data_IF_323288207838
#
_entry.id   IF_323288207838
#
_cell.length_a   1.000
_cell.length_b   1.000
_cell.length_c   1.000
_cell.angle_alpha   90.00
_cell.angle_beta   90.00
_cell.angle_gamma   90.00
#
_symmetry.space_group_name_H-M   'P 1'
#
loop_
_entity.id
_entity.type
_entity.pdbx_description
1 polymer ?
#
# COMPACT_ATOMS: atom_id res chain seq x y z
N UNK A 1 65.54 67.28 -22.30
CA UNK A 1 65.38 66.58 -21.33
C UNK A 1 63.67 65.32 -21.14
N UNK A 2 63.33 64.47 -21.50
CA UNK A 2 62.42 63.50 -21.67
C UNK A 2 62.62 62.84 -20.38
N UNK A 3 61.59 63.38 -19.45
CA UNK A 3 61.59 62.62 -18.18
C UNK A 3 60.76 61.32 -18.22
N UNK A 4 60.96 59.92 -17.84
CA UNK A 4 60.26 58.64 -17.84
C UNK A 4 59.36 58.64 -16.72
N UNK A 5 57.73 58.70 -17.23
CA UNK A 5 57.11 58.15 -16.00
C UNK A 5 56.92 56.67 -15.91
N UNK A 6 57.99 55.89 -15.46
CA UNK A 6 57.65 54.62 -15.31
C UNK A 6 57.52 54.76 -13.86
N UNK A 7 56.25 53.51 -13.79
CA UNK A 7 56.28 52.12 -12.62
C UNK A 7 56.23 52.76 -11.43
N UNK A 8 54.60 52.86 -11.06
CA UNK A 8 53.87 51.54 -9.70
C UNK A 8 52.99 51.07 -10.54
N UNK A 9 53.32 50.01 -10.45
CA UNK A 9 52.70 48.88 -10.95
C UNK A 9 52.55 48.29 -9.80
N UNK A 10 51.49 48.79 -8.84
CA UNK A 10 50.76 48.89 -7.76
C UNK A 10 50.10 47.12 -7.64
N UNK A 11 50.78 45.99 -7.05
CA UNK A 11 49.89 44.63 -6.85
C UNK A 11 48.92 44.53 -6.43
N UNK A 12 48.87 45.28 -5.86
CA UNK A 12 47.41 45.58 -4.40
C UNK A 12 46.71 46.63 -5.03
N UNK A 13 46.98 46.93 -6.43
CA UNK A 13 45.54 47.73 -6.94
C UNK A 13 45.10 47.13 -8.12
N UNK A 14 46.21 46.37 -8.24
CA UNK A 14 45.67 45.24 -9.74
C UNK A 14 44.78 44.11 -8.84
N UNK A 15 45.31 43.45 -8.10
CA UNK A 15 44.39 42.59 -6.94
C UNK A 15 42.96 43.23 -6.75
N UNK A 16 43.14 44.57 -6.23
CA UNK A 16 41.82 44.88 -5.81
C UNK A 16 40.96 45.09 -6.74
N UNK A 17 41.91 45.72 -8.02
CA UNK A 17 40.90 46.02 -9.59
C UNK A 17 39.94 44.43 -10.09
N UNK A 18 40.86 43.57 -9.75
CA UNK A 18 40.58 42.02 -10.11
C UNK A 18 39.28 41.67 -8.92
N UNK A 19 39.26 42.19 -8.18
CA UNK A 19 38.33 41.76 -7.00
C UNK A 19 37.38 42.51 -7.21
N UNK A 20 37.25 43.85 -7.80
CA UNK A 20 36.20 44.67 -7.99
C UNK A 20 35.16 44.51 -9.23
N UNK A 21 36.10 43.67 -10.07
CA UNK A 21 36.18 43.99 -11.64
C UNK A 21 35.23 42.50 -11.95
N UNK A 22 34.49 41.89 -10.75
CA UNK A 22 33.19 41.17 -10.40
C UNK A 22 32.11 42.00 -11.69
N UNK A 23 31.63 42.33 -12.67
CA UNK A 23 30.82 42.93 -13.30
C UNK A 23 29.41 42.72 -12.61
N UNK A 24 28.71 44.03 -12.19
CA UNK A 24 27.47 43.57 -11.29
C UNK A 24 26.49 43.17 -12.24
N UNK A 25 26.50 42.80 -12.81
CA UNK A 25 25.87 41.90 -14.34
C UNK A 25 25.72 40.48 -14.16
N UNK A 26 26.89 40.16 -13.30
CA UNK A 26 27.18 38.69 -13.29
C UNK A 26 26.39 38.25 -11.92
N UNK A 27 26.20 39.20 -10.83
CA UNK A 27 25.61 38.34 -9.22
C UNK A 27 24.21 38.58 -9.75
N UNK A 28 23.42 39.78 -10.47
CA UNK A 28 22.15 40.00 -10.54
C UNK A 28 21.62 38.66 -11.39
N UNK A 29 21.91 38.34 -12.39
CA UNK A 29 21.83 37.34 -13.49
C UNK A 29 21.89 36.17 -12.38
N UNK A 30 22.97 35.73 -11.63
CA UNK A 30 22.58 34.32 -10.97
C UNK A 30 21.85 34.20 -10.12
N UNK A 31 21.62 35.81 -9.47
CA UNK A 31 19.91 36.01 -8.36
C UNK A 31 19.25 35.77 -9.13
N UNK A 32 18.17 36.29 -10.00
CA UNK A 32 17.69 36.32 -10.97
C UNK A 32 17.38 34.53 -11.25
N UNK A 33 18.48 34.31 -11.84
CA UNK A 33 18.00 32.62 -12.56
C UNK A 33 17.76 31.77 -10.82
N UNK A 34 18.48 31.81 -9.62
CA UNK A 34 17.99 31.45 -8.72
C UNK A 34 16.49 31.49 -7.95
N UNK A 35 16.07 32.84 -8.25
CA UNK A 35 14.88 33.04 -7.92
C UNK A 35 13.44 32.62 -8.66
N UNK A 36 14.04 32.78 -10.06
CA UNK A 36 13.58 32.19 -11.75
C UNK A 36 13.27 30.34 -10.60
N UNK A 37 14.33 29.57 -10.26
CA UNK A 37 14.58 28.25 -9.86
C UNK A 37 13.24 28.19 -8.81
N UNK A 38 14.04 28.98 -7.72
CA UNK A 38 13.28 28.65 -6.35
C UNK A 38 11.56 29.51 -6.66
N UNK A 39 11.25 30.40 -7.27
CA UNK A 39 9.65 30.42 -7.51
C UNK A 39 8.93 29.01 -8.12
N UNK A 40 10.08 28.27 -9.21
CA UNK A 40 9.27 26.88 -9.76
C UNK A 40 9.16 25.80 -8.62
N UNK A 41 10.27 25.92 -7.97
CA UNK A 41 10.26 25.22 -6.58
C UNK A 41 9.13 25.15 -5.37
N UNK A 42 8.58 26.48 -5.59
CA UNK A 42 8.43 27.08 -4.51
C UNK A 42 6.20 26.81 -4.69
N UNK A 43 6.01 27.25 -6.41
CA UNK A 43 4.72 26.85 -7.08
C UNK A 43 4.78 25.29 -7.16
N UNK A 44 5.65 24.17 -7.08
CA UNK A 44 5.16 23.06 -7.74
C UNK A 44 5.01 22.29 -6.10
N UNK A 45 5.70 22.81 -5.05
CA UNK A 45 5.55 22.77 -3.47
C UNK A 45 4.37 23.17 -3.31
N UNK A 46 3.95 24.31 -2.86
CA UNK A 46 2.49 24.75 -2.82
C UNK A 46 1.39 24.20 -3.45
N UNK A 47 1.62 23.92 -4.89
CA UNK A 47 0.57 23.07 -5.69
C UNK A 47 0.56 21.88 -4.81
N UNK A 48 1.41 20.57 -4.75
CA UNK A 48 1.28 19.95 -4.36
C UNK A 48 1.27 19.72 -2.85
N UNK A 49 1.33 20.14 -2.16
CA UNK A 49 0.40 20.38 -0.86
C UNK A 49 -0.75 21.24 -0.12
N UNK A 50 -1.20 21.73 -1.26
CA UNK A 50 -2.87 21.82 -1.31
C UNK A 50 -3.82 21.32 -2.08
N UNK A 51 -3.33 20.18 -2.94
CA UNK A 51 -3.78 19.43 -3.73
C UNK A 51 -4.86 18.46 -3.07
N UNK A 52 -5.93 18.68 -3.54
CA UNK A 52 -7.13 17.56 -3.25
C UNK A 52 -7.28 16.72 -4.34
N UNK A 53 -7.47 15.34 -4.19
CA UNK A 53 -8.21 14.66 -4.85
C UNK A 53 -9.46 14.40 -5.51
N UNK A 54 -9.96 15.86 -4.78
CA UNK A 54 -11.61 16.09 -5.83
C UNK A 54 -11.56 17.39 -6.10
N UNK A 55 -10.24 17.94 -6.99
CA UNK A 55 -9.97 18.95 -7.23
C UNK A 55 -10.18 19.00 -8.81
N UNK A 56 -10.58 20.12 -9.15
CA UNK A 56 -11.41 19.73 -10.88
C UNK A 56 -10.06 20.03 -11.59
N UNK A 57 -9.15 19.28 -12.18
CA UNK A 57 -8.05 19.29 -13.28
C UNK A 57 -8.48 18.77 -14.49
N UNK A 58 -7.84 18.61 -15.21
CA UNK A 58 -7.62 18.69 -16.93
C UNK A 58 -8.52 17.17 -17.37
N UNK A 59 -8.05 15.98 -16.27
CA UNK A 59 -8.66 14.48 -16.28
C UNK A 59 -9.19 14.15 -15.31
N UNK A 60 -9.27 14.87 -14.46
CA UNK A 60 -10.36 14.79 -13.66
C UNK A 60 -11.49 15.73 -12.99
N UNK A 61 -12.72 15.23 -12.71
CA UNK A 61 -13.70 16.36 -12.84
C UNK A 61 -14.35 16.12 -11.16
N UNK A 62 -13.72 17.01 -10.20
CA UNK A 62 -14.17 17.26 -8.64
C UNK A 62 -15.55 17.39 -8.90
N UNK A 63 -16.65 17.53 -7.38
CA UNK A 63 -17.72 17.78 -7.39
C UNK A 63 -17.91 19.52 -6.92
N UNK A 64 -16.43 20.30 -6.92
CA UNK A 64 -16.91 21.78 -6.41
C UNK A 64 -16.24 22.43 -7.75
N UNK A 65 -17.16 23.74 -7.88
CA UNK A 65 -16.40 24.38 -8.93
C UNK A 65 -15.46 25.31 -9.47
N UNK A 66 -14.71 24.94 -7.96
CA UNK A 66 -13.37 25.96 -8.02
C UNK A 66 -12.53 24.95 -7.26
N UNK A 67 -11.27 24.34 -7.46
CA UNK A 67 -10.14 23.60 -6.83
C UNK A 67 -9.81 24.15 -5.48
N UNK A 68 -10.18 23.45 -4.37
CA UNK A 68 -9.30 23.95 -2.99
C UNK A 68 -7.84 23.78 -3.35
N UNK A 69 -7.28 24.01 -4.12
CA UNK A 69 -5.75 24.11 -4.37
C UNK A 69 -5.08 25.90 -4.33
N UNK A 70 -4.42 26.08 -3.80
CA UNK A 70 -4.35 27.74 -3.53
C UNK A 70 -4.00 28.37 -4.73
N UNK A 71 -2.66 28.31 -5.78
CA UNK A 71 -2.74 28.09 -6.83
C UNK A 71 -3.94 27.92 -7.64
N UNK A 72 -5.11 27.74 -7.37
CA UNK A 72 -6.30 27.35 -8.40
C UNK A 72 -6.29 26.45 -9.45
N UNK A 73 -6.82 26.69 -10.26
CA UNK A 73 -7.00 25.55 -11.52
C UNK A 73 -5.38 25.03 -11.79
N UNK A 74 -4.36 26.42 -11.97
CA UNK A 74 -3.18 25.56 -12.64
C UNK A 74 -2.45 24.95 -11.69
N UNK A 75 -2.56 25.38 -10.34
CA UNK A 75 -1.82 24.49 -9.44
C UNK A 75 -2.29 23.02 -9.29
N UNK A 76 -3.10 23.07 -9.38
CA UNK A 76 -4.47 21.87 -9.63
C UNK A 76 -3.86 20.95 -10.45
N UNK A 77 -3.84 21.02 -11.61
CA UNK A 77 -3.16 20.85 -12.78
C UNK A 77 -1.62 20.35 -12.48
N UNK A 78 -0.92 21.43 -11.93
CA UNK A 78 0.98 21.01 -11.94
C UNK A 78 0.96 19.90 -10.78
N UNK A 79 -0.10 19.74 -9.72
CA UNK A 79 0.31 18.96 -8.89
C UNK A 79 -0.40 17.70 -9.26
N UNK A 80 -1.52 17.51 -9.96
CA UNK A 80 -1.95 16.10 -10.78
C UNK A 80 -0.58 15.29 -11.70
N UNK A 81 -0.42 16.56 -12.30
CA UNK A 81 0.74 16.21 -13.84
C UNK A 81 1.88 15.24 -12.53
N UNK A 82 2.49 16.67 -12.11
CA UNK A 82 3.85 15.94 -11.18
C UNK A 82 3.40 14.37 -10.02
N UNK A 83 2.07 14.55 -9.85
CA UNK A 83 2.18 13.51 -9.10
C UNK A 83 1.45 12.24 -9.78
N UNK A 84 1.02 12.13 -10.99
CA UNK A 84 0.91 10.99 -12.01
C UNK A 84 2.12 10.57 -12.38
N UNK A 85 3.28 11.68 -13.09
CA UNK A 85 4.75 11.38 -13.62
C UNK A 85 5.24 10.92 -12.61
N UNK A 86 5.50 11.15 -11.59
CA UNK A 86 6.73 11.15 -10.59
C UNK A 86 6.29 10.72 -8.85
N UNK A 87 4.91 10.85 -8.75
CA UNK A 87 4.39 10.05 -7.74
C UNK A 87 4.72 10.89 -6.41
N UNK A 88 5.19 10.14 -4.93
CA UNK A 88 5.39 11.39 -4.13
C UNK A 88 7.04 11.62 -4.51
N UNK A 89 7.25 11.60 -5.44
CA UNK A 89 8.82 12.16 -5.56
C UNK A 89 8.93 13.79 -6.10
N UNK A 90 7.47 13.88 -6.46
CA UNK A 90 7.41 15.21 -6.87
C UNK A 90 7.65 16.14 -5.98
N UNK A 91 7.06 15.52 -4.92
CA UNK A 91 7.28 17.48 -3.66
C UNK A 91 8.48 17.39 -3.23
N UNK A 92 9.57 16.52 -2.71
CA UNK A 92 11.32 16.56 -2.56
C UNK A 92 11.66 17.31 -3.90
N UNK A 93 11.06 16.95 -5.33
CA UNK A 93 11.66 17.77 -6.04
C UNK A 93 11.93 19.05 -6.17
N UNK A 94 10.30 19.99 -5.77
CA UNK A 94 10.64 21.36 -5.24
C UNK A 94 11.03 21.68 -3.97
N UNK A 95 11.09 20.99 -3.60
CA UNK A 95 11.96 21.20 -2.03
C UNK A 95 13.24 21.07 -1.96
N UNK A 96 13.71 20.20 -3.29
CA UNK A 96 15.08 20.65 -3.63
C UNK A 96 15.29 21.50 -4.79
N UNK A 97 15.11 21.66 -5.61
CA UNK A 97 14.92 23.37 -6.43
C UNK A 97 14.72 24.80 -5.05
N UNK A 98 14.51 24.17 -4.22
CA UNK A 98 13.88 25.65 -3.22
C UNK A 98 15.02 25.75 -2.43
N UNK A 99 15.59 24.38 -2.01
CA UNK A 99 17.28 24.31 -2.02
C UNK A 99 18.36 24.69 -2.40
N UNK A 100 18.25 24.84 -4.07
CA UNK A 100 19.59 24.93 -4.73
C UNK A 100 19.50 26.23 -5.12
N UNK A 101 18.48 26.79 -4.97
CA UNK A 101 17.95 28.35 -4.89
C UNK A 101 18.33 29.22 -4.18
N UNK A 102 17.90 28.96 -2.76
CA UNK A 102 18.66 29.33 -1.31
C UNK A 102 19.86 29.20 -1.23
N UNK A 103 20.55 28.00 -1.86
CA UNK A 103 22.26 27.70 -1.88
C UNK A 103 22.20 28.49 -2.68
N UNK A 104 22.27 28.92 -3.84
CA UNK A 104 22.71 29.82 -4.94
C UNK A 104 22.68 31.27 -4.09
N UNK A 105 21.92 31.61 -3.57
CA UNK A 105 21.94 32.96 -3.01
C UNK A 105 22.78 33.14 -2.11
N UNK A 106 22.51 32.34 -0.96
CA UNK A 106 23.14 32.53 0.17
C UNK A 106 25.13 32.08 0.50
N UNK A 107 25.07 31.02 -0.42
CA UNK A 107 26.66 30.32 -0.78
C UNK A 107 27.13 31.02 -1.95
N UNK A 108 27.24 32.52 -2.42
CA UNK A 108 28.04 32.48 -4.22
C UNK A 108 29.30 31.98 -4.19
N UNK A 109 29.04 31.18 -5.28
CA UNK A 109 30.97 30.46 -5.24
C UNK A 109 31.22 31.65 -6.86
N UNK A 110 32.27 32.45 -6.20
CA UNK A 110 32.77 32.98 -7.43
C UNK A 110 33.29 32.79 -8.68
N UNK A 111 34.00 31.43 -8.68
CA UNK A 111 33.94 30.43 -10.15
C UNK A 111 33.66 29.31 -9.59
N UNK A 112 32.66 29.43 -10.76
CA UNK A 112 31.22 28.37 -10.72
C UNK A 112 31.65 28.33 -12.19
N UNK A 113 32.07 26.69 -12.50
CA UNK A 113 32.25 26.32 -14.26
C UNK A 113 30.52 25.62 -14.55
N UNK A 114 30.18 26.00 -16.01
CA UNK A 114 29.10 26.10 -16.70
C UNK A 114 29.06 24.47 -16.41
N UNK A 115 29.93 23.21 -16.51
CA UNK A 115 30.00 21.85 -15.63
C UNK A 115 29.63 21.65 -14.51
N UNK A 116 30.10 22.68 -13.71
CA UNK A 116 29.40 22.21 -11.83
C UNK A 116 28.35 22.27 -12.31
N UNK A 117 27.55 23.54 -12.99
CA UNK A 117 26.44 23.89 -12.56
C UNK A 117 25.67 22.10 -13.09
N UNK A 118 26.16 22.18 -14.06
CA UNK A 118 25.31 21.17 -15.25
C UNK A 118 25.18 19.70 -14.25
N UNK A 119 26.54 19.21 -13.76
CA UNK A 119 26.77 18.50 -12.78
C UNK A 119 25.68 18.34 -11.60
N UNK A 120 25.45 19.13 -11.12
CA UNK A 120 24.69 19.88 -9.69
C UNK A 120 23.06 19.55 -10.32
N UNK A 121 22.69 20.20 -11.32
CA UNK A 121 21.46 19.67 -11.16
C UNK A 121 21.35 18.64 -12.35
N UNK A 122 21.87 17.99 -12.88
CA UNK A 122 22.22 16.38 -12.91
C UNK A 122 21.92 15.57 -12.19
N UNK A 123 22.82 15.30 -10.90
CA UNK A 123 22.05 14.80 -9.33
C UNK A 123 21.27 15.27 -9.04
N UNK A 124 20.62 16.77 -8.95
CA UNK A 124 19.56 16.68 -8.49
C UNK A 124 18.08 16.14 -9.28
N UNK A 125 18.33 15.84 -10.44
CA UNK A 125 17.38 15.09 -10.80
C UNK A 125 17.58 13.73 -11.01
N UNK A 126 18.58 13.00 -10.85
CA UNK A 126 18.92 11.72 -10.50
C UNK A 126 18.29 11.16 -9.22
N UNK A 127 18.52 12.18 -8.58
CA UNK A 127 18.17 12.19 -7.23
C UNK A 127 16.29 11.93 -7.35
N UNK A 128 15.80 12.57 -7.62
CA UNK A 128 14.24 13.07 -7.78
C UNK A 128 13.67 11.26 -8.82
N UNK A 129 14.44 11.11 -9.53
CA UNK A 129 14.73 9.52 -10.52
C UNK A 129 14.81 8.25 -9.90
N UNK A 130 15.90 8.18 -9.10
CA UNK A 130 15.85 7.22 -8.16
C UNK A 130 15.06 7.33 -6.98
N UNK A 131 14.67 8.16 -6.61
CA UNK A 131 13.50 8.66 -5.22
C UNK A 131 11.88 7.95 -6.12
N UNK A 132 11.85 8.44 -7.50
CA UNK A 132 10.50 7.84 -7.94
C UNK A 132 10.60 6.04 -7.99
N UNK A 133 11.75 6.00 -8.43
CA UNK A 133 11.56 4.41 -9.29
C UNK A 133 12.01 3.75 -7.80
N UNK A 134 12.50 3.81 -6.52
CA UNK A 134 12.43 3.55 -5.01
C UNK A 134 10.51 3.25 -4.54
N UNK A 135 10.46 4.55 -4.76
CA UNK A 135 9.37 4.50 -4.33
C UNK A 135 7.86 3.33 -5.14
N UNK A 136 8.09 3.14 -6.30
CA UNK A 136 7.60 1.59 -7.05
C UNK A 136 7.74 0.50 -6.18
N UNK A 137 8.75 0.74 -5.31
CA UNK A 137 8.56 -0.63 -5.03
C UNK A 137 8.18 -1.00 -3.85
N UNK A 138 6.91 0.21 -3.02
CA UNK A 138 6.46 -0.28 -1.93
C UNK A 138 4.82 -0.57 -2.71
N UNK A 139 4.35 -1.46 -1.66
CA UNK A 139 2.43 -0.94 -1.91
C UNK A 139 1.91 0.30 -1.97
N UNK A 140 1.10 -0.01 -3.06
CA UNK A 140 -0.30 1.38 -2.96
C UNK A 140 -1.13 1.47 -2.07
N UNK A 141 -1.37 2.96 -1.66
CA UNK A 141 -2.17 2.63 -0.41
C UNK A 141 -3.69 3.02 -0.97
N UNK A 142 -4.43 2.37 -0.26
CA UNK A 142 -5.90 2.37 -0.39
C UNK A 142 -6.75 4.55 -0.47
N UNK A 143 -6.14 4.70 0.05
CA UNK A 143 -6.44 6.38 -0.20
C UNK A 143 -5.53 6.67 -1.46
N UNK A 144 -4.88 6.42 -2.50
CA UNK A 144 -4.02 7.18 -2.96
C UNK A 144 -4.87 7.07 -4.49
N UNK A 145 -5.06 8.36 -4.48
CA UNK A 145 -6.11 8.91 -5.98
C UNK A 145 -5.98 8.36 -7.35
N UNK A 146 -4.74 8.16 -7.60
CA UNK A 146 -4.44 8.25 -9.08
C UNK A 146 -4.37 6.61 -9.01
N UNK A 147 -4.52 5.93 -10.67
CA UNK A 147 -4.29 4.78 -11.39
C UNK A 147 -3.00 4.29 -11.37
N UNK A 148 -1.77 5.11 -11.20
CA UNK A 148 -0.44 5.02 -11.17
C UNK A 148 0.07 4.98 -9.46
N UNK A 149 0.67 4.04 -9.43
CA UNK A 149 1.56 4.18 -7.71
C UNK A 149 2.52 4.99 -7.44
N UNK A 150 2.62 5.09 -6.26
CA UNK A 150 3.42 5.94 -5.31
C UNK A 150 4.57 6.31 -6.08
N UNK A 151 4.87 5.80 -7.00
CA UNK A 151 6.47 6.60 -7.70
C UNK A 151 6.19 6.93 -8.92
N UNK A 152 4.86 6.93 -9.56
CA UNK A 152 3.97 7.52 -10.51
C UNK A 152 4.72 6.54 -11.81
N UNK A 153 3.99 7.52 -13.01
CA UNK A 153 4.31 6.23 -13.94
C UNK A 153 5.55 6.21 -14.50
N UNK A 154 6.32 6.94 -14.24
CA UNK A 154 7.95 7.31 -14.88
C UNK A 154 8.44 6.08 -13.89
N UNK A 155 8.61 5.83 -12.56
CA UNK A 155 8.90 4.97 -11.43
C UNK A 155 8.25 3.35 -11.67
N UNK A 156 7.09 3.39 -11.33
CA UNK A 156 6.45 2.38 -11.99
C UNK A 156 6.78 1.88 -13.24
N UNK A 157 7.07 2.38 -14.31
CA UNK A 157 7.74 1.68 -15.57
C UNK A 157 9.03 1.49 -15.50
N UNK A 158 9.67 1.91 -14.88
CA UNK A 158 10.84 1.77 -14.79
C UNK A 158 11.18 0.86 -14.05
N UNK A 159 10.31 0.38 -12.50
CA UNK A 159 10.97 -0.34 -11.72
C UNK A 159 10.34 -1.91 -12.16
N UNK A 160 8.64 -1.57 -12.84
CA UNK A 160 8.02 -3.00 -13.52
C UNK A 160 9.14 -3.74 -14.28
N UNK A 161 9.40 -2.69 -15.13
CA UNK A 161 10.28 -3.24 -16.39
C UNK A 161 11.37 -3.77 -16.23
N UNK A 162 12.74 -3.26 -14.84
CA UNK A 162 13.51 -3.69 -14.66
C UNK A 162 13.01 -5.15 -14.07
N UNK A 163 11.88 -5.32 -13.25
CA UNK A 163 11.47 -6.79 -12.37
C UNK A 163 11.38 -7.70 -12.96
N UNK A 164 10.43 -7.38 -14.23
CA UNK A 164 10.36 -8.11 -15.31
C UNK A 164 11.54 -8.78 -16.07
N UNK A 165 11.94 -8.15 -16.49
CA UNK A 165 13.25 -7.93 -17.24
C UNK A 165 13.94 -9.33 -15.86
N UNK A 166 14.14 -9.33 -14.83
CA UNK A 166 15.26 -10.03 -13.81
C UNK A 166 14.31 -10.87 -13.52
N UNK A 167 12.87 -11.21 -13.74
CA UNK A 167 12.35 -12.73 -13.10
C UNK A 167 12.15 -13.19 -14.20
N UNK A 168 12.69 -12.13 -15.91
CA UNK A 168 13.01 -13.28 -17.27
C UNK A 168 14.26 -14.07 -16.81
N UNK A 169 15.42 -13.55 -16.15
CA UNK A 169 16.27 -14.31 -15.95
C UNK A 169 16.25 -15.87 -15.32
N UNK A 170 14.90 -15.37 -14.18
CA UNK A 170 14.92 -17.09 -13.40
C UNK A 170 15.20 -16.10 -12.20
N UNK A 171 14.93 -15.51 -11.49
CA UNK A 171 15.25 -14.67 -10.34
C UNK A 171 13.86 -14.34 -9.62
N UNK A 172 13.41 -14.83 -8.56
CA UNK A 172 12.10 -15.26 -8.09
C UNK A 172 11.41 -13.49 -7.91
N UNK A 173 10.11 -13.20 -8.55
CA UNK A 173 9.72 -11.93 -8.03
C UNK A 173 9.87 -10.86 -6.91
N UNK A 174 10.17 -11.69 -5.58
CA UNK A 174 10.22 -11.02 -4.09
C UNK A 174 11.71 -10.74 -4.35
N UNK A 175 12.86 -11.44 -4.64
CA UNK A 175 14.21 -11.22 -4.38
C UNK A 175 14.22 -10.04 -5.82
N UNK A 176 14.18 -9.93 -6.84
CA UNK A 176 14.37 -8.77 -8.01
C UNK A 176 13.89 -7.71 -7.64
N UNK A 177 12.42 -7.47 -7.23
CA UNK A 177 11.72 -6.44 -6.21
C UNK A 177 12.63 -5.73 -5.34
N UNK A 178 13.19 -6.52 -4.33
CA UNK A 178 13.89 -6.20 -3.30
C UNK A 178 15.32 -5.44 -3.52
N UNK A 179 15.94 -6.52 -4.71
CA UNK A 179 17.18 -5.90 -4.99
C UNK A 179 17.35 -4.73 -5.69
N UNK A 180 15.99 -4.04 -6.75
CA UNK A 180 15.86 -3.19 -7.57
C UNK A 180 15.57 -2.00 -6.34
N UNK A 181 15.14 -2.47 -5.29
CA UNK A 181 14.57 -1.41 -3.98
C UNK A 181 15.95 -1.01 -3.66
N UNK A 182 16.44 -2.26 -3.46
CA UNK A 182 18.00 -1.78 -2.36
C UNK A 182 19.13 -0.78 -3.25
N UNK A 183 19.19 -1.36 -4.69
CA UNK A 183 19.99 -0.37 -5.89
C UNK A 183 19.50 1.08 -6.18
N UNK A 184 18.42 1.57 -5.97
CA UNK A 184 17.62 2.27 -6.21
C UNK A 184 17.61 3.37 -5.08
N UNK A 185 17.62 2.86 -3.50
CA UNK A 185 17.88 3.08 -2.31
C UNK A 185 19.17 3.91 -2.31
N UNK A 186 20.37 2.54 -2.38
CA UNK A 186 21.86 3.72 -2.92
C UNK A 186 22.10 4.45 -3.52
N UNK A 187 21.33 4.06 -4.76
CA UNK A 187 21.85 5.41 -5.80
C UNK A 187 20.92 6.85 -5.74
N UNK A 188 20.16 6.50 -5.04
CA UNK A 188 19.07 7.64 -4.25
C UNK A 188 20.23 8.44 -3.30
N UNK A 189 20.71 7.45 -2.36
CA UNK A 189 21.45 8.03 -1.23
C UNK A 189 23.10 8.86 -2.26
N UNK A 190 23.62 8.10 -2.73
CA UNK A 190 24.67 8.58 -3.47
C UNK A 190 24.46 10.08 -4.13
N UNK A 191 23.32 9.81 -5.00
CA UNK A 191 23.01 11.46 -5.66
C UNK A 191 22.41 12.34 -4.92
N UNK A 192 21.84 12.04 -3.66
CA UNK A 192 21.33 13.12 -3.21
C UNK A 192 22.56 13.60 -2.04
N UNK A 193 23.69 13.07 -1.17
CA UNK A 193 24.66 12.96 -1.08
C UNK A 193 25.78 13.92 -1.59
N UNK A 194 25.90 13.15 -2.78
CA UNK A 194 26.69 14.47 -4.03
C UNK A 194 26.09 15.30 -4.15
N UNK A 195 24.77 15.82 -3.95
CA UNK A 195 23.77 17.20 -4.32
C UNK A 195 24.03 18.16 -3.58
N UNK A 196 23.91 17.62 -2.04
CA UNK A 196 24.51 18.52 -0.96
C UNK A 196 25.45 18.78 -0.50
N UNK A 197 26.61 18.05 -1.22
CA UNK A 197 28.29 18.16 -1.22
C UNK A 197 28.52 17.67 0.14
N UNK A 198 27.82 16.57 0.67
CA UNK A 198 28.43 15.59 1.74
C UNK A 198 29.72 15.24 1.39
N UNK A 199 30.69 15.42 1.24
CA UNK A 199 32.20 14.68 1.06
C UNK A 199 32.01 13.22 2.07
N UNK A 200 32.88 12.11 1.59
CA UNK A 200 32.75 11.35 2.53
C UNK A 200 33.22 11.19 3.70
N UNK A 201 33.86 12.19 4.51
CA UNK A 201 34.56 12.37 5.67
C UNK A 201 33.01 12.85 6.86
N UNK A 202 31.77 13.77 5.83
CA UNK A 202 30.94 14.14 6.63
C UNK A 202 29.84 12.65 6.68
N UNK A 203 30.22 11.90 6.17
CA UNK A 203 29.79 10.37 6.08
C UNK A 203 29.91 9.88 7.09
N UNK A 204 30.99 9.97 7.10
CA UNK A 204 31.79 9.22 8.51
C UNK A 204 31.50 9.81 9.59
N UNK A 205 31.93 11.06 10.05
CA UNK A 205 31.38 11.94 11.06
C UNK A 205 29.94 11.53 11.25
N UNK A 206 28.70 11.71 10.54
CA UNK A 206 27.50 11.33 10.35
C UNK A 206 27.20 10.07 11.30
N UNK A 207 28.19 9.03 10.67
CA UNK A 207 28.25 7.51 11.32
C UNK A 207 28.77 7.35 12.42
N UNK A 208 29.24 7.87 13.41
CA UNK A 208 29.89 8.22 14.63
C UNK A 208 29.32 8.74 15.13
N UNK A 209 28.51 10.02 14.59
CA UNK A 209 27.60 10.73 15.73
C UNK A 209 26.43 9.64 15.95
N UNK A 210 25.74 8.98 15.02
CA UNK A 210 24.73 8.09 14.83
C UNK A 210 25.48 6.70 15.77
N UNK A 211 26.49 6.16 16.18
CA UNK A 211 27.00 5.31 16.82
C UNK A 211 26.83 5.72 18.13
N UNK A 212 27.58 6.83 18.16
CA UNK A 212 27.37 7.80 19.61
C UNK A 212 26.19 8.02 20.44
N UNK A 213 24.92 7.94 19.28
CA UNK A 213 23.67 8.41 19.58
C UNK A 213 22.74 6.54 20.02
N UNK A 214 23.39 6.02 19.14
CA UNK A 214 22.98 4.34 19.52
C UNK A 214 23.63 3.79 20.62
N UNK A 215 25.62 3.95 21.04
CA UNK A 215 25.44 3.61 22.36
C UNK A 215 25.02 4.78 23.81
N UNK A 216 24.35 5.60 23.74
CA UNK A 216 23.77 6.44 24.09
C UNK A 216 22.60 5.93 24.63
N UNK A 217 21.95 5.68 23.41
CA UNK A 217 20.25 4.67 24.34
C UNK A 217 20.45 3.87 24.50
N UNK A 218 21.61 2.66 23.96
CA UNK A 218 21.62 1.17 24.51
C UNK A 218 22.31 1.20 25.50
N UNK A 219 23.07 2.33 26.43
CA UNK A 219 23.41 2.38 27.72
C UNK A 219 22.13 2.75 28.79
N UNK A 220 21.08 3.47 28.81
CA UNK A 220 20.21 3.90 28.58
C UNK A 220 19.19 3.15 28.81
N UNK A 221 19.02 2.22 27.82
CA UNK A 221 17.96 0.75 27.31
C UNK A 221 18.66 -0.35 28.89
N UNK A 222 19.96 -0.65 28.96
CA UNK A 222 20.71 -1.39 29.81
C UNK A 222 20.23 -0.97 31.25
N UNK A 223 20.37 0.34 31.06
CA UNK A 223 19.93 1.35 32.46
C UNK A 223 18.39 0.99 33.09
N UNK A 224 17.77 1.16 31.95
CA UNK A 224 16.07 0.73 31.82
C UNK A 224 15.81 -0.68 32.30
N UNK A 225 16.37 -1.44 31.51
CA UNK A 225 16.26 -2.96 31.81
C UNK A 225 16.73 -3.33 33.54
N UNK A 226 18.06 -2.59 33.86
CA UNK A 226 18.87 -3.11 35.22
C UNK A 226 17.67 -2.46 36.25
N UNK A 227 16.94 -0.97 35.82
CA UNK A 227 16.03 -0.75 36.71
C UNK A 227 14.88 -1.77 36.76
N UNK A 228 14.17 -1.99 35.48
CA UNK A 228 13.17 -2.79 36.12
C UNK A 228 13.26 -4.30 36.78
N UNK A 229 14.43 -5.19 36.05
CA UNK A 229 15.21 -6.20 37.07
C UNK A 229 15.30 -5.67 38.70
N UNK A 230 15.37 -4.78 38.90
CA UNK A 230 15.83 -4.58 40.54
C UNK A 230 14.04 -4.42 40.92
N UNK A 231 13.59 -3.48 39.99
CA UNK A 231 11.81 -3.60 40.44
C UNK A 231 11.45 -4.40 40.92
N UNK A 232 11.18 -6.05 39.78
CA UNK A 232 10.98 -7.20 39.80
C UNK A 232 11.75 -8.32 40.19
N UNK A 233 12.70 -8.39 40.48
CA UNK A 233 13.32 -9.25 41.53
C UNK A 233 13.19 -8.66 43.18
N UNK A 234 12.28 -7.88 43.79
CA UNK A 234 12.06 -7.70 45.01
C UNK A 234 10.99 -8.76 45.83
N UNK A 235 10.55 -9.21 44.70
CA UNK A 235 9.39 -10.61 45.07
C UNK A 235 10.31 -11.99 45.17
N UNK A 236 10.59 -12.58 46.44
CA UNK A 236 11.11 -13.90 46.84
C UNK A 236 12.52 -14.20 46.17
N UNK A 237 13.35 -14.38 47.02
CA UNK A 237 13.57 -15.43 47.94
C UNK A 237 14.45 -15.43 49.67
N UNK A 238 14.14 -16.00 50.37
CA UNK A 238 14.65 -15.50 51.30
C UNK A 238 15.90 -16.76 51.70
N UNK A 239 17.01 -16.02 52.22
CA UNK A 239 17.82 -17.13 52.56
C UNK A 239 17.82 -17.61 53.67
N UNK A 240 17.79 -19.26 53.41
CA UNK A 240 17.67 -20.33 54.17
C UNK A 240 19.02 -20.22 54.66
N UNK A 241 18.93 -19.38 56.10
CA UNK A 241 20.57 -19.72 57.11
C UNK A 241 20.20 -21.02 57.06
N UNK A 242 21.86 -21.48 57.15
CA UNK A 242 22.72 -22.53 58.01
C UNK A 242 22.40 -22.84 59.28
N UNK A 243 21.05 -24.15 59.41
CA UNK A 243 21.34 -25.17 60.23
C UNK A 243 22.10 -26.44 59.66
N UNK A 244 23.71 -26.54 60.54
CA UNK A 244 24.59 -27.69 60.04
C UNK A 244 23.56 -28.87 60.11
N UNK A 245 23.84 -29.51 58.79
CA UNK A 245 23.75 -30.45 58.90
C UNK A 245 25.12 -31.53 57.84
N UNK A 246 26.14 -31.99 58.32
CA UNK A 246 27.01 -33.06 58.01
C UNK A 246 26.64 -34.34 56.80
N UNK A 247 27.05 -34.22 55.58
CA UNK A 247 27.00 -35.41 54.43
C UNK A 247 27.48 -36.13 55.33
N UNK A 248 26.37 -36.89 55.90
CA UNK A 248 26.07 -38.39 56.05
C UNK A 248 25.05 -39.27 55.21
N UNK A 249 26.15 -39.80 53.94
CA UNK A 249 25.24 -40.61 53.01
C UNK A 249 24.08 -42.00 53.87
N UNK A 250 23.20 -41.86 54.03
CA UNK A 250 22.10 -42.75 53.79
C UNK A 250 21.33 -43.94 52.83
N UNK A 251 21.85 -44.98 52.39
CA UNK A 251 21.40 -45.23 51.27
C UNK A 251 19.76 -45.71 51.79
N UNK A 252 19.05 -45.32 50.79
CA UNK A 252 17.66 -46.51 50.47
C UNK A 252 18.39 -47.58 49.32
N UNK A 253 18.80 -48.43 50.67
CA UNK A 253 18.72 -49.68 50.17
C UNK A 253 17.17 -50.28 49.28
N UNK A 254 17.06 -50.28 47.70
CA UNK A 254 16.04 -51.00 47.78
C UNK A 254 16.58 -52.28 46.99
N UNK A 255 16.00 -54.06 48.17
CA UNK A 255 16.30 -55.10 47.68
C UNK A 255 16.30 -55.59 46.62
N UNK A 256 17.04 -55.79 45.63
CA UNK A 256 17.00 -57.06 44.56
C UNK A 256 16.50 -56.54 43.03
N UNK A 257 17.56 -56.09 42.67
CA UNK A 257 17.70 -55.81 40.89
C UNK A 257 18.82 -55.84 40.74
N UNK A 258 19.66 -57.00 40.39
CA UNK A 258 20.81 -57.27 39.63
C UNK A 258 21.05 -56.33 39.04
N UNK A 259 22.44 -55.75 38.88
CA UNK A 259 23.10 -55.25 37.81
C UNK A 259 23.74 -55.67 36.80
N UNK A 260 24.08 -56.07 35.57
CA UNK A 260 24.54 -55.87 34.56
C UNK A 260 24.32 -54.79 33.62
N UNK A 261 25.49 -53.89 33.56
CA UNK A 261 25.22 -52.87 32.92
C UNK A 261 26.58 -52.44 32.41
N UNK A 262 27.07 -53.54 30.86
CA UNK A 262 28.43 -52.57 30.28
C UNK A 262 28.40 -51.26 29.66
N UNK A 263 29.11 -50.77 29.57
CA UNK A 263 29.87 -49.66 29.26
C UNK A 263 28.45 -49.07 27.55
N UNK A 264 28.44 -48.28 27.25
CA UNK A 264 27.78 -48.07 25.84
C UNK A 264 29.22 -47.71 25.09
N UNK A 265 28.79 -48.20 23.89
CA UNK A 265 29.73 -48.30 22.43
C UNK A 265 28.64 -47.70 21.68
N UNK A 266 29.36 -46.68 21.06
CA UNK A 266 28.32 -45.79 20.20
C UNK A 266 27.89 -46.84 18.82
N UNK A 267 26.72 -47.14 18.62
CA UNK A 267 25.86 -47.52 17.46
C UNK A 267 24.49 -46.69 17.26
N UNK A 268 24.83 -45.61 16.53
CA UNK A 268 23.63 -44.86 16.16
C UNK A 268 23.77 -45.63 14.67
N UNK A 269 22.25 -46.14 14.39
CA UNK A 269 21.59 -46.44 12.99
C UNK A 269 21.53 -45.70 12.09
N UNK A 270 21.66 -45.83 11.38
CA UNK A 270 21.85 -45.16 9.65
C UNK A 270 20.21 -45.05 9.46
N UNK A 271 19.72 -44.26 8.70
CA UNK A 271 18.25 -44.42 8.58
C UNK A 271 18.15 -45.35 7.45
N UNK A 272 18.42 -46.08 7.12
CA UNK A 272 17.87 -47.34 5.57
C UNK A 272 16.41 -47.29 6.10
N UNK A 273 15.62 -46.97 5.76
CA UNK A 273 13.98 -47.38 6.36
C UNK A 273 13.31 -46.40 6.07
N UNK A 274 12.97 -45.87 4.43
CA UNK A 274 11.73 -45.54 4.13
C UNK A 274 10.73 -46.27 4.24
N UNK A 275 9.56 -45.85 5.51
CA UNK A 275 8.18 -46.15 5.60
C UNK A 275 7.73 -46.30 4.12
N UNK A 276 7.31 -47.58 3.63
CA UNK A 276 6.54 -48.18 2.77
C UNK A 276 5.20 -47.79 2.86
N UNK A 277 4.65 -46.79 2.48
CA UNK A 277 3.35 -46.79 1.90
C UNK A 277 2.96 -47.78 1.27
N UNK A 278 2.46 -48.95 1.97
CA UNK A 278 1.50 -49.81 1.64
C UNK A 278 0.47 -49.03 0.32
N UNK A 279 1.42 -49.12 -0.49
CA UNK A 279 -0.13 -48.66 -1.52
C UNK A 279 -1.08 -49.84 -1.50
N UNK A 280 -1.84 -50.38 -1.63
CA UNK A 280 -2.96 -51.15 -1.87
C UNK A 280 -3.36 -50.57 -3.18
N UNK A 281 -2.87 -51.89 -4.34
CA UNK A 281 -2.69 -52.10 -5.80
C UNK A 281 -4.76 -51.03 -6.02
N UNK A 282 -4.10 -50.16 -6.66
CA UNK A 282 -5.43 -49.80 -7.18
C UNK A 282 -6.30 -50.84 -8.11
N UNK A 283 -7.51 -51.04 -7.11
CA UNK A 283 -8.35 -51.93 -8.25
C UNK A 283 -8.43 -50.79 -9.56
N UNK A 284 -8.20 -51.05 -10.39
CA UNK A 284 -8.61 -50.25 -11.71
C UNK A 284 -9.91 -50.44 -11.73
N UNK A 285 -10.25 -49.62 -11.18
CA UNK A 285 -11.50 -48.90 -11.36
C UNK A 285 -11.52 -48.59 -13.00
N UNK A 286 -12.50 -50.15 -13.85
CA UNK A 286 -13.01 -49.98 -15.01
C UNK A 286 -13.41 -48.48 -15.31
N UNK A 287 -13.12 -47.42 -15.71
CA UNK A 287 -13.43 -46.21 -16.19
C UNK A 287 -15.54 -46.40 -16.22
N UNK A 288 -15.54 -45.48 -15.12
CA UNK A 288 -17.76 -45.85 -15.38
C UNK A 288 -17.58 -45.12 -16.60
N UNK A 289 -18.81 -46.17 -17.65
CA UNK A 289 -18.71 -45.31 -18.57
C UNK A 289 -19.06 -43.57 -18.84
N UNK A 290 -18.23 -42.93 -19.32
CA UNK A 290 -18.40 -41.23 -19.58
C UNK A 290 -19.89 -41.63 -19.49
N UNK A 291 -20.44 -40.12 -19.00
CA UNK A 291 -22.02 -40.07 -19.64
C UNK A 291 -22.35 -39.64 -20.89
N UNK A 292 -22.37 -40.50 -21.21
CA UNK A 292 -22.69 -40.62 -23.01
C UNK A 292 -23.09 -39.35 -23.23
N UNK A 293 -21.98 -39.00 -23.95
CA UNK A 293 -21.93 -37.22 -24.37
C UNK A 293 -23.38 -37.11 -25.18
N UNK A 294 -23.65 -36.25 -24.40
CA UNK A 294 -25.58 -36.06 -24.93
C UNK A 294 -24.96 -35.40 -25.96
N UNK A 295 -25.11 -36.32 -27.39
CA UNK A 295 -25.97 -35.63 -28.26
C UNK A 295 -25.96 -33.86 -28.14
N UNK A 296 -25.19 -32.95 -28.73
CA UNK A 296 -25.48 -31.85 -28.42
C UNK A 296 -27.04 -31.57 -29.16
N UNK A 297 -28.00 -31.11 -28.29
CA UNK A 297 -29.19 -30.92 -28.43
C UNK A 297 -29.19 -29.93 -29.69
N UNK A 298 -29.51 -30.21 -30.39
CA UNK A 298 -29.53 -29.81 -32.04
C UNK A 298 -29.21 -27.48 -31.41
N UNK A 299 -28.90 -27.36 -31.48
CA UNK A 299 -28.37 -25.48 -31.43
C UNK A 299 -29.12 -25.18 -32.42
N UNK A 300 -29.79 -24.51 -31.43
CA UNK A 300 -31.16 -23.96 -32.27
C UNK A 300 -30.21 -23.06 -33.59
N UNK A 301 -30.60 -22.75 -34.85
CA UNK A 301 -30.11 -21.81 -35.40
C UNK A 301 -29.63 -20.45 -34.82
N UNK A 302 -28.66 -20.05 -34.82
CA UNK A 302 -27.96 -19.00 -34.33
C UNK A 302 -28.81 -17.99 -35.14
N UNK A 303 -29.06 -17.07 -34.71
CA UNK A 303 -30.11 -15.78 -34.55
C UNK A 303 -29.60 -15.31 -36.10
N UNK A 304 -29.87 -15.16 -37.48
CA UNK A 304 -29.27 -14.60 -38.28
C UNK A 304 -29.27 -12.80 -37.99
N UNK A 305 -28.13 -12.38 -37.19
CA UNK A 305 -28.67 -10.90 -37.19
C UNK A 305 -28.26 -10.05 -37.97
N UNK A 306 -29.39 -9.15 -38.67
CA UNK A 306 -29.21 -7.95 -40.28
C UNK A 306 -28.12 -7.02 -39.83
N UNK A 307 -27.38 -7.09 -39.39
CA UNK A 307 -26.61 -5.72 -39.32
C UNK A 307 -26.69 -4.95 -40.59
N UNK A 308 -26.77 -3.87 -40.50
CA UNK A 308 -26.98 -3.13 -42.26
C UNK A 308 -25.48 -2.80 -42.80
N UNK A 309 -25.75 -3.07 -43.78
CA UNK A 309 -24.17 -3.16 -44.76
C UNK A 309 -23.76 -1.84 -44.79
N UNK A 310 -24.82 -0.76 -44.66
CA UNK A 310 -24.63 0.95 -45.55
C UNK A 310 -23.91 1.48 -44.32
N UNK A 311 -23.26 1.22 -43.43
CA UNK A 311 -22.55 2.12 -42.60
C UNK A 311 -23.26 3.19 -41.35
N UNK A 312 -24.64 2.84 -41.54
CA UNK A 312 -25.81 3.50 -40.46
C UNK A 312 -25.63 2.65 -39.26
N UNK A 313 -26.00 3.56 -38.30
CA UNK A 313 -25.59 2.95 -36.79
C UNK A 313 -27.00 2.58 -36.57
N UNK A 314 -27.57 1.90 -36.52
CA UNK A 314 -28.62 1.17 -35.86
C UNK A 314 -28.42 0.27 -34.22
N UNK A 315 -29.50 0.96 -33.34
CA UNK A 315 -29.52 0.00 -31.64
C UNK A 315 -29.27 -1.03 -32.21
N UNK A 316 -28.72 -2.28 -31.52
CA UNK A 316 -29.00 -3.80 -31.34
C UNK A 316 -30.13 -4.05 -30.36
N UNK A 317 -31.08 -5.06 -31.27
CA UNK A 317 -31.84 -5.51 -30.00
C UNK A 317 -31.52 -6.37 -29.09
N UNK A 318 -32.21 -6.23 -27.88
CA UNK A 318 -31.83 -6.67 -26.75
C UNK A 318 -31.78 -7.88 -26.56
N UNK A 319 -32.57 -9.11 -27.82
CA UNK A 319 -32.57 -10.78 -27.67
C UNK A 319 -31.32 -11.19 -28.62
N UNK A 320 -30.35 -10.04 -28.36
CA UNK A 320 -29.02 -10.67 -28.66
C UNK A 320 -28.16 -10.89 -27.08
N UNK A 321 -28.55 -10.44 -26.50
CA UNK A 321 -27.95 -10.96 -24.72
C UNK A 321 -29.27 -12.37 -24.57
N UNK A 322 -28.26 -13.03 -23.49
CA UNK A 322 -28.96 -14.35 -23.01
C UNK A 322 -30.26 -14.30 -22.31
N UNK A 323 -31.30 -15.00 -22.72
CA UNK A 323 -32.55 -14.91 -21.98
C UNK A 323 -31.97 -15.06 -20.36
N UNK A 324 -33.34 -14.41 -19.61
CA UNK A 324 -33.42 -14.84 -17.82
C UNK A 324 -33.60 -15.93 -17.67
N UNK A 325 -33.21 -17.21 -17.06
CA UNK A 325 -33.50 -17.85 -16.50
C UNK A 325 -35.21 -17.75 -15.97
N UNK A 326 -36.20 -18.58 -16.20
CA UNK A 326 -37.09 -18.34 -14.74
C UNK A 326 -36.49 -18.16 -13.03
N UNK A 327 -37.20 -17.35 -12.51
CA UNK A 327 -36.66 -17.21 -10.94
C UNK A 327 -37.55 -18.59 -10.28
N UNK A 328 -36.74 -19.55 -9.82
CA UNK A 328 -36.94 -20.72 -9.32
C UNK A 328 -37.27 -20.46 -7.70
N UNK A 329 -36.80 -19.29 -7.21
CA UNK A 329 -36.84 -18.53 -5.87
C UNK A 329 -38.58 -18.66 -5.13
N UNK A 330 -38.96 -19.52 -4.72
CA UNK A 330 -39.63 -20.05 -3.80
C UNK A 330 -38.99 -19.30 -2.45
N UNK A 331 -39.23 -18.22 -2.04
CA UNK A 331 -38.18 -17.94 -0.53
C UNK A 331 -39.35 -18.44 0.05
N UNK A 332 -38.20 -19.82 0.76
CA UNK A 332 -38.77 -20.37 1.93
C UNK A 332 -38.85 -19.46 3.23
N UNK A 333 -39.95 -19.49 3.31
CA UNK A 333 -40.35 -18.41 4.70
C UNK A 333 -39.40 -19.22 5.79
N UNK A 334 -39.73 -20.44 5.88
CA UNK A 334 -39.50 -21.00 7.40
C UNK A 334 -37.97 -21.22 7.30
N UNK A 335 -37.28 -21.11 6.15
CA UNK A 335 -35.93 -21.34 5.93
C UNK A 335 -34.90 -19.68 6.57
N UNK A 336 -36.04 -18.36 6.48
CA UNK A 336 -35.39 -17.67 6.65
C UNK A 336 -36.09 -16.84 8.26
N UNK A 337 -37.09 -17.29 8.51
CA UNK A 337 -37.20 -17.43 10.18
C UNK A 337 -36.39 -17.93 10.82
N UNK A 338 -35.79 -19.12 10.69
CA UNK A 338 -34.77 -19.68 11.38
C UNK A 338 -33.66 -19.27 10.98
N UNK A 339 -33.11 -18.86 10.55
CA UNK A 339 -32.02 -17.50 9.81
C UNK A 339 -32.15 -17.08 11.09
N UNK A 340 -33.14 -15.78 11.06
CA UNK A 340 -33.02 -14.93 12.00
C UNK A 340 -33.11 -15.51 13.16
N UNK A 341 -33.77 -16.59 13.89
CA UNK A 341 -33.66 -16.65 15.27
C UNK A 341 -32.12 -17.21 15.58
N UNK A 342 -31.32 -17.71 14.81
CA UNK A 342 -29.78 -18.52 15.09
C UNK A 342 -29.43 -16.91 14.74
N UNK A 343 -29.95 -15.67 13.96
CA UNK A 343 -29.04 -14.24 13.79
C UNK A 343 -29.35 -13.50 15.83
N UNK A 344 -30.30 -14.06 15.97
CA UNK A 344 -30.79 -13.57 17.14
C UNK A 344 -29.97 -14.21 18.65
N UNK A 345 -29.79 -15.14 18.29
CA UNK A 345 -29.24 -16.20 19.55
C UNK A 345 -27.38 -15.79 19.57
N UNK A 346 -27.03 -14.89 17.94
CA UNK A 346 -25.58 -15.01 17.73
C UNK A 346 -25.30 -13.83 17.98
N UNK A 347 -26.80 -12.63 17.88
CA UNK A 347 -26.46 -11.60 18.78
C UNK A 347 -26.38 -11.69 20.22
N UNK A 348 -27.26 -12.28 21.00
CA UNK A 348 -26.88 -12.31 22.78
C UNK A 348 -25.82 -13.04 22.92
N UNK A 349 -25.11 -14.15 22.22
CA UNK A 349 -23.89 -14.62 22.48
C UNK A 349 -23.06 -13.57 23.10
N UNK A 350 -22.77 -12.53 22.01
CA UNK A 350 -22.00 -11.31 21.91
C UNK A 350 -22.23 -10.42 22.91
N UNK A 351 -23.23 -10.46 23.84
CA UNK A 351 -24.15 -9.18 25.05
C UNK A 351 -24.99 -7.87 24.18
N UNK A 352 -25.16 -8.44 22.84
CA UNK A 352 -26.11 -7.13 22.01
C UNK A 352 -27.47 -7.91 22.15
N UNK A 353 -28.20 -7.28 23.09
CA UNK A 353 -29.71 -7.34 23.33
C UNK A 353 -30.24 -6.72 22.67
N UNK A 354 -31.46 -7.44 21.78
CA UNK A 354 -32.70 -6.98 20.70
C UNK A 354 -33.34 -7.64 20.01
N UNK A 355 -34.25 -7.65 19.03
CA UNK A 355 -35.00 -8.08 18.70
C UNK A 355 -34.56 -7.99 17.11
N UNK A 356 -35.20 -9.25 16.25
CA UNK A 356 -35.13 -9.02 14.64
C UNK A 356 -36.40 -8.52 14.45
N UNK A 357 -36.61 -7.56 13.38
CA UNK A 357 -38.34 -7.41 12.71
C UNK A 357 -38.22 -7.64 11.25
N UNK A 358 -37.95 -6.88 10.85
CA UNK A 358 -38.44 -7.21 9.69
C UNK A 358 -37.03 -7.85 8.82
N UNK A 359 -37.56 -9.03 7.86
CA UNK A 359 -36.78 -9.72 6.76
C UNK A 359 -37.02 -9.20 5.21
N UNK A 360 -36.38 -8.84 4.62
CA UNK A 360 -35.92 -8.62 3.16
C UNK A 360 -35.47 -9.41 2.40
N UNK A 361 -35.75 -10.21 1.48
CA UNK A 361 -34.93 -10.93 1.10
C UNK A 361 -34.57 -10.45 -0.56
N UNK A 362 -33.48 -10.45 -0.80
CA UNK A 362 -33.17 -10.16 -1.99
C UNK A 362 -32.53 -11.23 -2.95
N UNK A 363 -31.88 -10.53 -4.23
CA UNK A 363 -31.21 -11.44 -5.12
C UNK A 363 -29.78 -12.17 -4.72
N UNK A 364 -29.21 -11.19 -4.13
CA UNK A 364 -27.74 -11.57 -3.52
C UNK A 364 -27.97 -11.74 -1.68
N UNK A 365 -28.57 -10.99 -0.91
CA UNK A 365 -28.66 -10.42 0.36
C UNK A 365 -29.89 -10.59 0.63
N UNK A 366 -29.81 -10.88 2.24
CA UNK A 366 -31.10 -10.97 2.65
C UNK A 366 -31.03 -9.62 3.88
N UNK A 367 -31.94 -8.97 3.99
CA UNK A 367 -31.77 -7.80 5.24
C UNK A 367 -32.82 -7.82 5.96
N UNK A 368 -31.89 -7.88 7.42
CA UNK A 368 -32.66 -8.55 8.85
C UNK A 368 -32.53 -6.89 9.36
N UNK A 369 -33.84 -6.58 10.18
CA UNK A 369 -33.92 -5.40 10.38
C UNK A 369 -33.99 -5.96 12.48
N UNK A 370 -32.62 -5.70 12.69
CA UNK A 370 -32.00 -5.44 14.33
C UNK A 370 -32.81 -4.35 14.88
N UNK A 371 -33.81 -4.28 15.82
CA UNK A 371 -34.06 -3.29 16.88
C UNK A 371 -33.25 -3.45 18.39
N UNK A 372 -32.55 -2.53 18.73
CA UNK A 372 -31.85 -3.41 19.44
C UNK A 372 -32.37 -2.50 20.90
N UNK A 373 -31.80 -3.15 21.77
CA UNK A 373 -32.46 -2.77 23.21
C UNK A 373 -32.20 -1.08 23.98
N UNK A 374 -32.62 -0.40 24.14
CA UNK A 374 -32.33 0.43 25.09
C UNK A 374 -31.19 0.57 25.99
N UNK A 375 -30.19 1.75 25.82
CA UNK A 375 -28.56 1.35 25.53
C UNK A 375 -28.01 0.87 24.82
N UNK A 376 -27.97 -0.08 24.06
CA UNK A 376 -26.94 -0.92 23.33
C UNK A 376 -26.87 0.33 22.09
N UNK A 377 -25.09 1.04 21.69
CA UNK A 377 -24.64 1.86 20.72
C UNK A 377 -24.70 1.12 19.46
N UNK A 378 -25.26 1.73 19.24
CA UNK A 378 -25.49 1.37 17.26
C UNK A 378 -24.03 0.75 16.95
N UNK A 379 -22.91 1.61 17.58
CA UNK A 379 -21.43 1.31 16.63
C UNK A 379 -20.80 -0.09 17.49
N UNK A 380 -21.57 -0.48 18.37
CA UNK A 380 -21.07 -1.76 18.91
C UNK A 380 -21.49 -3.14 18.19
N UNK A 381 -22.70 -2.99 17.53
CA UNK A 381 -23.43 -3.99 16.17
C UNK A 381 -22.67 -3.67 15.33
N UNK A 382 -22.55 -2.80 15.05
CA UNK A 382 -21.47 -2.42 13.55
C UNK A 382 -20.08 -2.90 13.49
N UNK A 383 -19.67 -2.94 14.71
CA UNK A 383 -18.03 -3.65 14.96
C UNK A 383 -18.24 -5.01 15.08
N UNK A 384 -19.55 -5.85 15.07
CA UNK A 384 -19.56 -7.17 15.14
C UNK A 384 -19.71 -7.72 13.80
N UNK A 385 -19.41 -6.79 12.96
CA UNK A 385 -19.99 -7.42 11.41
C UNK A 385 -19.15 -8.73 11.17
N UNK A 386 -18.16 -9.02 11.59
CA UNK A 386 -17.38 -10.07 10.80
C UNK A 386 -16.90 -11.53 12.14
N UNK A 387 -17.80 -10.87 13.47
CA UNK A 387 -17.84 -12.24 14.26
C UNK A 387 -19.23 -12.31 13.90
N UNK A 388 -20.35 -11.73 13.62
CA UNK A 388 -21.48 -12.35 12.98
C UNK A 388 -21.68 -13.07 11.86
N UNK A 389 -20.72 -12.53 10.70
CA UNK A 389 -20.76 -13.71 9.78
C UNK A 389 -19.74 -14.65 9.89
N UNK A 390 -18.59 -15.10 10.85
CA UNK A 390 -18.02 -16.45 11.10
C UNK A 390 -19.18 -16.83 11.74
N UNK A 391 -20.35 -16.68 13.11
CA UNK A 391 -20.97 -17.54 13.68
C UNK A 391 -22.48 -17.85 12.65
N UNK A 392 -22.62 -16.95 11.64
CA UNK A 392 -23.76 -17.45 10.70
C UNK A 392 -23.04 -18.29 9.71
N UNK A 393 -21.69 -18.82 9.34
CA UNK A 393 -21.49 -19.72 8.32
C UNK A 393 -21.50 -18.63 7.31
N UNK A 394 -21.47 -17.42 6.86
CA UNK A 394 -21.34 -16.27 6.18
C UNK A 394 -20.10 -16.12 5.81
N UNK A 395 -20.37 -15.97 4.19
CA UNK A 395 -19.03 -15.19 3.98
C UNK A 395 -18.55 -13.79 4.12
N UNK A 396 -19.49 -12.75 5.09
CA UNK A 396 -19.55 -11.58 5.24
C UNK A 396 -20.83 -11.18 5.88
N UNK A 397 -20.72 -9.97 6.32
CA UNK A 397 -22.14 -9.61 6.85
C UNK A 397 -21.54 -7.75 6.81
N UNK A 398 -22.75 -7.25 6.35
CA UNK A 398 -22.58 -6.07 6.66
C UNK A 398 -23.58 -5.34 7.26
N UNK A 399 -23.36 -4.24 8.22
CA UNK A 399 -23.85 -3.84 8.88
C UNK A 399 -24.44 -2.30 9.32
N UNK A 400 -25.21 -1.70 8.95
CA UNK A 400 -25.70 0.09 9.05
C UNK A 400 -26.64 0.19 9.67
N UNK A 401 -26.88 1.24 9.91
CA UNK A 401 -28.35 1.83 10.78
C UNK A 401 -29.12 2.09 9.52
N UNK A 402 -30.36 2.18 9.40
CA UNK A 402 -31.45 2.14 8.62
C UNK A 402 -32.02 3.79 8.44
N UNK A 403 -31.65 4.97 8.01
CA UNK A 403 -31.80 6.31 7.90
C UNK A 403 -33.63 5.97 8.24
N UNK A 404 -34.01 6.80 9.08
CA UNK A 404 -35.46 7.07 9.34
C UNK A 404 -36.42 6.34 10.36
N UNK A 405 -35.72 5.38 10.72
CA UNK A 405 -36.20 3.82 11.86
C UNK A 405 -34.95 3.79 12.94
N UNK A 406 -35.66 3.18 13.82
CA UNK A 406 -35.06 3.01 15.11
C UNK A 406 -34.33 1.49 14.72
N UNK A 407 -33.99 1.04 13.58
CA UNK A 407 -33.49 -0.25 13.61
C UNK A 407 -31.77 -0.01 13.04
N UNK A 408 -30.88 -1.51 12.69
CA UNK A 408 -29.82 -1.45 12.09
C UNK A 408 -30.18 -2.85 11.31
N UNK A 409 -29.61 -2.43 9.75
CA UNK A 409 -29.92 -3.43 9.03
C UNK A 409 -28.39 -4.31 9.16
N UNK A 410 -29.20 -5.82 8.97
CA UNK A 410 -27.98 -6.83 8.87
C UNK A 410 -28.16 -7.39 7.77
N UNK A 411 -27.43 -7.50 6.48
CA UNK A 411 -27.04 -7.96 5.23
C UNK A 411 -25.89 -9.11 5.26
N UNK A 412 -26.95 -10.16 4.78
CA UNK A 412 -26.35 -12.05 5.21
C UNK A 412 -26.56 -12.40 3.73
N UNK A 413 -25.56 -12.58 3.22
CA UNK A 413 -25.80 -13.50 1.09
C UNK A 413 -26.92 -14.39 1.87
N UNK A 414 -27.57 -14.66 0.81
CA UNK A 414 -28.48 -15.87 0.46
C UNK A 414 -27.48 -17.03 0.08
N UNK A 415 -28.35 -18.18 0.84
CA UNK A 415 -27.26 -19.55 0.07
C UNK A 415 -27.20 -19.87 -1.09
N UNK A 416 -28.42 -19.57 -1.64
CA UNK A 416 -28.52 -19.23 -3.37
C UNK A 416 -28.79 -17.81 -3.76
N UNK A 417 -27.39 -17.61 -4.24
CA UNK A 417 -27.32 -16.22 -5.22
C UNK A 417 -27.91 -16.20 -6.36
N UNK A 418 -28.91 -15.48 -6.59
CA UNK A 418 -29.25 -15.38 -7.97
C UNK A 418 -28.53 -14.26 -8.82
N UNK A 419 -28.27 -14.40 -10.26
CA UNK A 419 -27.77 -13.87 -11.26
C UNK A 419 -28.48 -13.00 -11.64
N UNK A 420 -27.95 -11.17 -11.88
CA UNK A 420 -28.88 -10.44 -12.33
C UNK A 420 -28.55 -10.25 -13.59
N UNK A 421 -29.35 -10.17 -14.63
CA UNK A 421 -29.01 -10.07 -15.56
C UNK A 421 -28.95 -8.57 -16.67
N UNK A 422 -27.63 -8.48 -17.70
CA UNK A 422 -27.79 -7.24 -18.64
C UNK A 422 -29.27 -6.92 -18.96
N UNK A 423 -29.75 -8.02 -19.17
CA UNK A 423 -30.99 -8.20 -20.20
C UNK A 423 -32.18 -7.76 -19.48
N UNK A 424 -31.87 -8.02 -18.23
CA UNK A 424 -32.92 -7.69 -17.35
C UNK A 424 -32.98 -6.54 -16.80
N UNK A 425 -31.62 -5.69 -16.49
CA UNK A 425 -31.68 -4.25 -16.30
C UNK A 425 -31.52 -3.18 -17.83
N UNK A 426 -31.70 -3.88 -19.06
CA UNK A 426 -31.82 -2.91 -20.10
C UNK A 426 -33.38 -3.40 -20.75
N UNK A 427 -33.89 -3.98 -20.22
CA UNK A 427 -35.38 -4.29 -20.58
C UNK A 427 -36.32 -3.24 -19.03
N UNK A 428 -35.78 -3.52 -18.03
CA UNK A 428 -36.03 -2.04 -17.35
C UNK A 428 -37.24 -0.96 -17.54
N UNK A 429 -38.04 -0.38 -17.16
CA UNK A 429 -38.86 0.25 -17.82
C UNK A 429 -37.70 1.92 -17.50
N UNK A 430 -36.93 2.07 -16.22
CA UNK A 430 -36.19 3.09 -15.84
C UNK A 430 -34.99 3.23 -16.83
N UNK A 431 -34.50 2.23 -17.54
CA UNK A 431 -33.23 2.28 -18.67
C UNK A 431 -34.27 2.69 -19.68
N UNK A 432 -35.22 1.94 -20.32
CA UNK A 432 -36.07 2.30 -21.81
C UNK A 432 -36.31 3.70 -21.64
N UNK A 433 -37.12 4.67 -20.56
CA UNK A 433 -37.77 5.68 -20.22
C UNK A 433 -36.60 6.73 -20.34
N UNK A 434 -35.44 6.87 -19.89
CA UNK A 434 -34.53 7.28 -19.76
C UNK A 434 -34.35 8.56 -20.74
N UNK A 435 -33.89 9.87 -20.59
CA UNK A 435 -33.45 11.26 -21.50
C UNK A 435 -31.85 11.18 -21.27
N UNK A 436 -31.42 10.70 -20.57
CA UNK A 436 -29.89 10.69 -20.07
C UNK A 436 -29.10 10.81 -21.60
N UNK A 437 -28.02 11.13 -22.23
CA UNK A 437 -27.12 10.65 -22.68
C UNK A 437 -26.69 9.51 -22.58
N UNK A 438 -26.42 9.46 -21.84
CA UNK A 438 -25.08 8.18 -21.13
C UNK A 438 -26.15 7.32 -20.23
N UNK A 439 -27.04 6.69 -20.44
CA UNK A 439 -27.49 5.89 -19.41
C UNK A 439 -26.79 4.53 -18.56
N UNK A 440 -26.30 4.65 -17.51
CA UNK A 440 -25.53 3.13 -16.89
C UNK A 440 -26.17 2.74 -15.95
N UNK A 441 -26.42 1.33 -16.59
CA UNK A 441 -26.67 -0.17 -16.01
C UNK A 441 -26.17 -0.39 -14.74
N UNK A 442 -26.52 -0.48 -13.57
CA UNK A 442 -25.60 -0.81 -12.22
C UNK A 442 -25.90 -2.28 -12.30
N UNK A 443 -26.84 -2.42 -11.88
CA UNK A 443 -27.20 -4.07 -11.29
C UNK A 443 -28.54 -3.54 -10.09
#
# INVERSE_FOLDING_TARGET
MTMNAEMFDDPVLDTLRREQAVKPTHWLRRAVLACLVGGIGAVLVLSILTFSAFDTTMDTVGPLTKPHNFLRTPGANIANWALQFLGWAAFPAGVLLLFAAARAVLRPRLNITRWDTARRSALLVMTVVFLSIFLAAFPIPVSWPFATGIGGWFGDYVFLGLKSWLVGLGIKPVLAGGLLAMLAFMALGYCFGRFLGIVGRDVAEMLDAAGLLWATFRVRLDQLIAFLRRKFQKSHVEPLETAGYTDKRVWLETPGLETSTPAPEPSAPEPQGRVQIDTQPDQEVKPAPTPARRKPARRAPAPKYNFPKNGKFVLPEIDLLKPVPPRVATVDSGALQKSAEELAEVLADFGVKGEIGRVRPGPVVTLYEFQPAPGVKSSRVINLADDIARSMAARSARVAVVPGRNAIGIELPNRRRETVFLREMLASRDFKTTDALLPLALG
#
